data_IF_544043744754
#
_entry.id   IF_544043744754
#
_cell.length_a   1.000
_cell.length_b   1.000
_cell.length_c   1.000
_cell.angle_alpha   90.00
_cell.angle_beta   90.00
_cell.angle_gamma   90.00
#
_symmetry.space_group_name_H-M   'P 1'
#
loop_
_entity.id
_entity.type
_entity.pdbx_description
1 polymer ?
#
# COMPACT_ATOMS: atom_id res chain seq x y z
N UNK A 1 -10.87 -14.94 12.39
CA UNK A 1 -10.79 -15.27 10.84
C UNK A 1 -11.70 -14.89 10.26
N UNK A 2 -10.80 -14.00 8.70
CA UNK A 2 -12.14 -13.45 8.50
C UNK A 2 -12.43 -14.01 7.42
N UNK A 3 -13.60 -13.71 6.94
CA UNK A 3 -14.28 -14.33 5.15
C UNK A 3 -13.80 -14.02 4.47
N UNK A 4 -13.72 -15.29 3.76
CA UNK A 4 -13.16 -15.64 2.19
C UNK A 4 -13.75 -13.88 1.33
N UNK A 5 -14.95 -14.02 1.78
CA UNK A 5 -16.02 -13.05 1.18
C UNK A 5 -15.36 -11.68 1.64
N UNK A 6 -14.81 -10.92 2.47
CA UNK A 6 -14.51 -9.96 2.91
C UNK A 6 -12.89 -9.51 2.51
N UNK A 7 -12.56 -10.54 1.70
CA UNK A 7 -11.34 -10.42 0.64
C UNK A 7 -11.71 -10.22 -0.21
N UNK A 8 -12.49 -10.10 -1.15
CA UNK A 8 -12.78 -9.83 -2.40
C UNK A 8 -12.80 -8.55 -2.61
N UNK A 9 -11.95 -8.35 -3.96
CA UNK A 9 -11.49 -6.94 -4.27
C UNK A 9 -12.86 -6.26 -4.47
N UNK A 10 -13.98 -6.73 -5.00
CA UNK A 10 -15.21 -5.66 -4.75
C UNK A 10 -15.70 -5.26 -3.20
N UNK A 11 -15.38 -6.17 -2.15
CA UNK A 11 -16.14 -6.27 -1.08
C UNK A 11 -14.93 -4.75 -0.50
N UNK A 12 -13.60 -4.98 -0.64
CA UNK A 12 -12.40 -4.30 -0.22
C UNK A 12 -12.86 -2.46 -0.64
N UNK A 13 -13.21 -2.61 -1.76
CA UNK A 13 -13.34 -1.20 -2.62
C UNK A 13 -14.30 -0.47 -1.61
N UNK A 14 -15.78 -1.58 -1.55
CA UNK A 14 -17.01 -0.58 -1.15
C UNK A 14 -16.72 -0.94 0.25
N UNK A 15 -15.94 -1.60 1.05
CA UNK A 15 -15.28 -1.02 2.45
C UNK A 15 -14.65 -0.18 2.82
N UNK A 16 -13.38 0.24 1.48
CA UNK A 16 -12.80 1.47 2.01
C UNK A 16 -13.40 2.48 1.42
N UNK A 17 -14.16 2.82 0.82
CA UNK A 17 -15.27 4.08 0.18
C UNK A 17 -15.67 4.68 1.79
N UNK A 18 -16.49 3.38 2.00
CA UNK A 18 -17.48 3.67 3.64
C UNK A 18 -16.51 4.05 4.62
N UNK A 19 -15.42 3.82 4.56
CA UNK A 19 -14.42 4.41 5.95
C UNK A 19 -13.97 5.40 5.68
N UNK A 20 -13.50 5.51 4.17
CA UNK A 20 -13.20 7.24 3.81
C UNK A 20 -14.57 8.34 4.14
N UNK A 21 -15.51 8.00 3.54
CA UNK A 21 -16.37 8.58 4.12
C UNK A 21 -16.82 8.87 5.29
N UNK A 22 -16.96 8.05 6.18
CA UNK A 22 -17.52 7.84 8.03
C UNK A 22 -15.81 7.99 9.09
N UNK A 23 -14.85 8.85 7.89
CA UNK A 23 -13.63 9.44 8.75
C UNK A 23 -12.65 8.22 9.00
N UNK A 24 -12.72 6.87 9.46
CA UNK A 24 -11.74 6.17 9.64
C UNK A 24 -10.46 5.97 9.06
N UNK A 25 -10.74 6.06 7.35
CA UNK A 25 -9.73 6.08 6.97
C UNK A 25 -9.33 7.78 6.19
N UNK A 26 -7.76 7.63 6.75
CA UNK A 26 -7.53 9.40 6.23
C UNK A 26 -6.25 9.25 5.24
N UNK A 27 -6.50 10.28 4.46
CA UNK A 27 -5.34 10.92 3.62
C UNK A 27 -4.57 11.81 4.58
N UNK A 28 -3.41 11.50 5.16
CA UNK A 28 -2.79 12.31 5.76
C UNK A 28 -1.63 13.30 5.25
N UNK A 29 -1.33 14.59 5.42
CA UNK A 29 -0.38 15.09 4.87
C UNK A 29 1.00 15.19 5.19
N UNK A 30 0.93 14.27 6.38
CA UNK A 30 1.98 14.57 7.78
C UNK A 30 3.63 14.29 6.98
N UNK A 31 3.32 13.34 6.24
CA UNK A 31 4.69 12.93 5.38
C UNK A 31 5.24 13.23 4.28
N UNK A 32 4.23 14.31 3.21
CA UNK A 32 4.05 14.50 2.29
C UNK A 32 5.36 15.41 1.64
N UNK A 33 6.05 14.98 0.74
CA UNK A 33 7.14 15.59 0.54
C UNK A 33 8.44 15.37 1.16
N UNK A 34 8.13 14.40 1.97
CA UNK A 34 9.72 14.28 2.82
C UNK A 34 10.36 13.07 2.04
N UNK A 35 11.28 12.66 2.32
CA UNK A 35 12.61 11.93 1.41
C UNK A 35 13.28 11.03 2.78
N UNK A 36 12.46 9.76 2.26
CA UNK A 36 13.49 8.35 2.55
C UNK A 36 14.51 8.05 1.90
N UNK A 37 15.47 7.87 2.55
CA UNK A 37 16.97 7.15 2.54
C UNK A 37 16.75 5.79 2.79
N UNK A 38 17.05 4.78 1.74
CA UNK A 38 17.21 3.38 2.14
C UNK A 38 18.72 3.08 2.03
N UNK A 39 18.79 1.53 2.02
CA UNK A 39 20.33 1.40 1.67
C UNK A 39 20.67 1.16 0.55
N UNK A 40 21.91 1.53 -0.04
CA UNK A 40 22.29 1.80 -1.41
C UNK A 40 22.06 3.49 -1.70
N UNK A 41 21.72 4.08 -0.87
CA UNK A 41 21.12 5.86 -1.26
C UNK A 41 20.42 5.74 -2.19
N UNK A 42 19.43 5.27 -2.10
CA UNK A 42 18.03 5.31 -3.15
C UNK A 42 17.22 6.53 -2.09
N UNK A 43 17.27 7.20 -3.05
CA UNK A 43 16.04 8.01 -2.06
C UNK A 43 14.48 8.48 -2.66
N UNK A 44 13.66 8.21 -2.01
CA UNK A 44 12.29 8.07 -2.18
C UNK A 44 11.66 9.48 -1.85
N UNK A 45 10.69 9.82 -2.60
CA UNK A 45 10.25 11.20 -2.04
C UNK A 45 8.45 10.46 -1.74
N UNK A 46 8.00 11.13 -0.70
CA UNK A 46 6.56 10.36 -0.06
C UNK A 46 5.56 11.20 -0.92
N UNK A 47 4.32 10.76 -1.73
CA UNK A 47 3.19 11.34 -2.02
C UNK A 47 2.02 11.18 -1.55
N UNK A 48 1.98 10.28 -1.07
CA UNK A 48 0.57 9.90 -0.12
C UNK A 48 0.67 8.74 0.96
N UNK A 49 -0.16 9.15 1.85
CA UNK A 49 0.10 8.77 2.92
C UNK A 49 -1.51 8.36 3.51
N UNK A 50 -1.78 7.20 3.53
CA UNK A 50 -3.07 6.83 4.17
C UNK A 50 -3.09 5.80 5.24
N UNK A 51 -4.09 6.09 6.13
CA UNK A 51 -4.12 5.47 7.99
C UNK A 51 -5.65 5.15 7.96
N UNK A 52 -5.55 4.09 8.66
CA UNK A 52 -7.21 3.56 9.56
C UNK A 52 -6.50 3.84 10.83
N UNK A 53 -7.54 5.42 11.39
CA UNK A 53 -7.41 5.86 12.78
C UNK A 53 -7.79 4.82 13.84
N UNK A 54 -8.30 4.08 13.64
CA UNK A 54 -8.90 3.07 14.38
C UNK A 54 -7.57 1.99 14.92
N UNK A 55 -6.57 1.96 14.28
CA UNK A 55 -5.51 1.14 14.18
C UNK A 55 -4.01 1.72 14.54
N UNK A 56 -4.42 1.16 15.70
CA UNK A 56 -2.56 1.42 16.67
C UNK A 56 -1.54 0.70 16.47
N UNK A 57 -0.12 1.33 16.34
CA UNK A 57 1.29 0.44 16.53
C UNK A 57 0.93 -0.56 17.48
N UNK A 58 1.40 -1.76 17.57
CA UNK A 58 1.09 -2.94 18.68
C UNK A 58 2.47 -3.85 18.18
N UNK A 59 2.90 -4.38 19.29
CA UNK A 59 4.19 -5.78 19.33
C UNK A 59 3.79 -7.08 17.65
N UNK A 60 2.54 -7.16 17.61
CA UNK A 60 1.82 -7.73 16.43
C UNK A 60 1.74 -7.11 15.28
N UNK A 61 2.26 -5.92 15.17
CA UNK A 61 1.90 -4.91 13.77
C UNK A 61 3.29 -5.32 12.70
N UNK A 62 2.92 -5.62 11.71
CA UNK A 62 4.23 -5.89 10.71
C UNK A 62 4.25 -5.05 9.34
N UNK A 63 4.91 -4.50 8.94
CA UNK A 63 5.94 -3.73 7.91
C UNK A 63 6.06 -4.40 7.09
N UNK A 64 5.62 -4.41 6.02
CA UNK A 64 6.06 -4.91 4.29
C UNK A 64 6.30 -3.75 3.71
N UNK A 65 7.37 -3.76 2.85
CA UNK A 65 7.88 -2.82 1.83
C UNK A 65 8.21 -3.29 0.78
N UNK A 66 7.76 -3.04 -0.62
CA UNK A 66 7.81 -3.36 -1.82
C UNK A 66 8.19 -1.99 -2.84
N UNK A 67 9.01 -2.39 -3.35
CA UNK A 67 9.50 -1.36 -4.70
C UNK A 67 9.75 -2.13 -6.08
N UNK A 68 9.07 -1.02 -6.84
CA UNK A 68 9.05 -2.11 -8.09
C UNK A 68 8.75 -0.72 -8.90
N UNK A 69 8.82 -1.03 -10.69
CA UNK A 69 8.65 -0.08 -11.71
C UNK A 69 7.63 -0.81 -12.05
N UNK A 70 6.71 0.71 -12.43
CA UNK A 70 5.34 0.62 -12.99
C UNK A 70 5.80 0.43 -15.03
N UNK A 71 5.14 -0.57 -15.64
CA UNK A 71 4.62 -0.78 -16.80
C UNK A 71 4.37 0.38 -17.82
N UNK A 72 4.84 0.54 -18.85
CA UNK A 72 3.65 1.70 -19.75
C UNK A 72 2.83 3.08 -19.59
N UNK A 73 3.65 3.60 -18.14
CA UNK A 73 2.73 4.95 -17.92
C UNK A 73 3.53 6.01 -17.57
N UNK A 74 3.20 7.10 -17.43
CA UNK A 74 3.81 8.11 -17.54
C UNK A 74 3.72 8.38 -15.68
N UNK A 75 4.48 9.22 -14.82
CA UNK A 75 4.30 9.43 -13.37
C UNK A 75 2.82 9.57 -12.33
N UNK A 76 2.38 10.50 -13.30
CA UNK A 76 1.33 11.44 -13.36
C UNK A 76 0.06 10.31 -13.41
N UNK A 77 0.11 9.57 -14.32
CA UNK A 77 -0.94 8.49 -15.07
C UNK A 77 -0.66 7.41 -14.08
N UNK A 78 0.28 7.05 -13.39
CA UNK A 78 0.28 5.66 -12.29
C UNK A 78 0.13 6.39 -11.15
N UNK A 79 -0.04 8.12 -10.69
CA UNK A 79 -0.45 8.29 -9.43
C UNK A 79 -1.99 8.15 -9.40
N UNK A 80 -2.64 8.64 -10.48
CA UNK A 80 -4.40 8.24 -10.75
C UNK A 80 -4.56 6.80 -11.15
N UNK A 81 -3.72 6.06 -11.70
CA UNK A 81 -4.13 4.56 -11.47
C UNK A 81 -3.82 4.14 -9.90
N UNK A 82 -2.95 4.04 -9.08
CA UNK A 82 -3.20 3.79 -8.81
C UNK A 82 -4.00 4.04 -6.80
N UNK A 83 -5.04 4.73 -7.59
CA UNK A 83 -6.09 5.05 -6.32
C UNK A 83 -7.27 3.88 -6.31
N UNK A 84 -7.24 3.13 -7.74
CA UNK A 84 -8.05 2.43 -7.22
C UNK A 84 -7.30 1.38 -6.40
N UNK A 85 -6.22 0.62 -6.92
CA UNK A 85 -5.52 -0.09 -5.88
C UNK A 85 -5.46 0.10 -4.52
N UNK A 86 -5.17 1.40 -4.57
CA UNK A 86 -5.30 1.92 -2.78
C UNK A 86 -6.69 1.39 -2.21
N UNK A 87 -7.59 1.65 -2.69
CA UNK A 87 -9.39 1.49 -2.04
C UNK A 87 -9.02 -0.17 -2.38
N UNK A 88 -8.62 -1.34 -2.78
CA UNK A 88 -8.77 -1.99 -2.39
C UNK A 88 -7.96 -2.62 -1.82
N UNK A 89 -6.63 -2.62 -1.28
CA UNK A 89 -5.82 -2.53 -0.44
C UNK A 89 -6.06 -2.27 1.19
N UNK A 90 -6.74 -0.85 1.04
CA UNK A 90 -7.09 0.07 2.39
C UNK A 90 -8.53 -0.63 3.24
N UNK A 91 -9.44 -1.23 2.31
CA UNK A 91 -10.21 -2.20 2.41
C UNK A 91 -10.08 -3.60 3.07
N UNK A 92 -9.02 -4.05 2.58
CA UNK A 92 -8.45 -5.08 2.97
C UNK A 92 -8.73 -5.80 4.16
N UNK A 93 -8.85 -6.55 5.26
CA UNK A 93 -8.71 -6.78 6.71
C UNK A 93 -7.24 -6.78 7.00
N UNK A 94 -7.20 -6.05 8.18
CA UNK A 94 -6.09 -5.77 8.84
C UNK A 94 -4.48 -4.60 8.70
N UNK A 95 -5.58 -4.46 7.45
CA UNK A 95 -4.74 -3.06 6.93
C UNK A 95 -4.91 -1.75 7.89
N UNK A 96 -3.46 -0.95 8.33
CA UNK A 96 -3.11 -0.25 9.00
C UNK A 96 -2.75 0.95 8.66
N UNK A 97 -1.88 0.70 7.81
CA UNK A 97 -1.06 2.00 7.31
C UNK A 97 -0.38 2.07 5.69
N UNK A 98 -0.29 2.95 4.78
CA UNK A 98 0.16 2.80 3.75
C UNK A 98 0.96 4.02 3.48
N UNK A 99 2.58 4.34 3.29
CA UNK A 99 3.01 5.08 2.53
C UNK A 99 3.50 5.08 1.35
N UNK A 100 3.58 5.80 0.20
CA UNK A 100 3.55 5.84 -1.36
C UNK A 100 4.55 6.77 -1.47
N UNK A 101 5.65 6.46 -2.16
CA UNK A 101 6.77 7.20 -2.34
C UNK A 101 7.48 6.31 -3.72
N UNK A 102 7.97 7.81 -4.40
CA UNK A 102 8.63 7.41 -5.65
C UNK A 102 10.07 8.57 -5.73
N UNK A 103 10.63 7.50 -6.43
CA UNK A 103 12.58 7.91 -6.50
C UNK A 103 12.34 8.15 -8.26
N UNK A 104 12.08 9.39 -8.29
CA UNK A 104 12.55 9.87 -9.63
C UNK A 104 13.23 9.91 -10.50
N UNK A 105 14.97 9.42 -9.70
CA UNK A 105 15.78 9.65 -10.27
C UNK A 105 15.56 8.20 -11.70
N UNK A 106 15.49 7.12 -10.59
CA UNK A 106 15.34 5.64 -11.36
C UNK A 106 13.58 5.11 -12.06
N UNK A 107 12.88 5.79 -11.65
CA UNK A 107 11.56 5.73 -11.63
C UNK A 107 10.54 4.52 -10.89
N UNK A 108 12.14 3.92 -9.57
CA UNK A 108 10.81 2.91 -8.86
C UNK A 108 9.62 3.66 -8.04
N UNK A 109 9.15 3.40 -7.81
CA UNK A 109 8.12 3.02 -6.66
C UNK A 109 8.56 2.55 -5.43
N UNK A 110 7.86 3.05 -4.21
CA UNK A 110 7.92 1.85 -2.99
C UNK A 110 6.70 2.21 -1.99
N UNK A 111 5.94 1.28 -1.55
CA UNK A 111 5.03 1.11 -1.16
C UNK A 111 5.05 0.64 0.26
N UNK A 112 5.05 1.68 1.24
CA UNK A 112 5.40 0.56 2.82
C UNK A 112 4.42 0.86 3.59
N UNK A 113 4.12 -0.78 3.76
CA UNK A 113 2.44 -0.62 4.03
C UNK A 113 2.61 -1.73 5.75
N UNK A 114 1.83 -1.44 6.33
CA UNK A 114 1.93 -1.52 8.10
C UNK A 114 0.35 -2.69 8.26
N UNK A 115 0.46 -3.46 8.47
CA UNK A 115 -0.67 -4.44 9.10
C UNK A 115 -0.85 -4.71 10.32
N UNK A 116 -1.75 -5.02 10.99
CA UNK A 116 -2.04 -5.79 12.45
C UNK A 116 -1.59 -6.52 13.07
N UNK A 117 -1.28 -7.69 12.07
CA UNK A 117 -0.51 -8.66 12.40
C UNK A 117 -0.10 -9.63 11.12
N UNK A 118 1.35 -10.34 10.97
CA UNK A 118 1.78 -11.31 10.76
C UNK A 118 0.66 -12.15 9.24
N UNK A 119 -0.16 -12.55 10.59
CA UNK A 119 -1.36 -13.23 9.84
C UNK A 119 -1.93 -12.67 8.67
N UNK A 120 -2.57 -11.09 9.02
CA UNK A 120 -3.26 -10.95 7.71
C UNK A 120 -2.52 -10.12 6.66
N UNK A 121 -1.19 -9.85 6.72
CA UNK A 121 0.34 -9.86 5.68
C UNK A 121 -0.08 -10.99 4.92
N UNK A 122 -0.20 -12.46 5.31
CA UNK A 122 0.03 -13.76 4.57
C UNK A 122 -1.06 -13.56 4.19
N UNK A 123 -2.07 -13.68 4.60
CA UNK A 123 -3.37 -13.64 3.97
C UNK A 123 -3.76 -12.71 2.82
N UNK A 124 -3.11 -11.05 3.03
CA UNK A 124 -3.34 -10.22 1.90
C UNK A 124 -2.41 -10.56 0.61
N UNK A 125 -1.43 -11.13 1.04
CA UNK A 125 -0.15 -11.94 -0.03
C UNK A 125 -0.29 -12.86 -0.71
N UNK A 126 -1.51 -13.71 -0.51
CA UNK A 126 -2.55 -14.78 -1.12
C UNK A 126 -3.87 -14.52 -1.54
N UNK A 127 -3.88 -13.20 -1.71
CA UNK A 127 -5.21 -12.75 -2.06
C UNK A 127 -5.40 -12.15 -3.42
N UNK A 128 -6.92 -12.23 -4.35
CA UNK A 128 -6.55 -11.49 -5.87
C UNK A 128 -5.92 -10.05 -5.65
N UNK A 129 -6.83 -9.16 -4.35
CA UNK A 129 -6.42 -7.80 -4.15
C UNK A 129 -4.63 -8.13 -4.57
N UNK A 130 -3.76 -8.53 -4.14
CA UNK A 130 -2.35 -8.84 -4.06
C UNK A 130 -1.41 -9.14 -5.57
N UNK A 131 -2.42 -10.08 -6.37
CA UNK A 131 -2.08 -10.59 -7.63
C UNK A 131 -2.62 -9.01 -8.79
N UNK A 132 -3.22 -8.16 -8.27
CA UNK A 132 -3.57 -7.20 -9.23
C UNK A 132 -2.97 -6.34 -9.10
N UNK A 133 -2.91 -6.27 -7.94
CA UNK A 133 -1.10 -5.05 -7.63
C UNK A 133 0.30 -5.69 -8.31
N UNK A 134 0.49 -6.65 -8.22
CA UNK A 134 1.62 -7.16 -9.23
C UNK A 134 1.91 -6.94 -10.40
N UNK A 135 0.67 -7.28 -11.22
CA UNK A 135 0.11 -7.13 -12.64
C UNK A 135 0.16 -5.79 -13.22
N UNK A 136 0.83 -4.72 -12.05
CA UNK A 136 0.85 -3.20 -12.80
C UNK A 136 2.56 -2.94 -13.23
N UNK A 137 3.58 -4.10 -12.24
CA UNK A 137 5.00 -3.67 -11.94
C UNK A 137 5.88 -4.59 -13.21
N UNK A 138 6.60 -4.27 -13.55
CA UNK A 138 7.77 -5.24 -14.37
C UNK A 138 7.95 -6.15 -12.97
N UNK A 139 7.87 -7.42 -13.92
CA UNK A 139 8.41 -8.51 -12.88
C UNK A 139 9.62 -8.72 -12.08
N UNK A 140 10.30 -8.18 -12.85
CA UNK A 140 11.94 -8.24 -12.61
C UNK A 140 12.49 -6.97 -11.86
N UNK A 141 11.49 -6.11 -11.33
CA UNK A 141 11.83 -4.91 -10.72
C UNK A 141 11.25 -4.86 -9.27
N UNK A 142 10.17 -5.91 -8.86
CA UNK A 142 9.87 -6.24 -7.44
C UNK A 142 10.54 -6.64 -6.88
N UNK A 143 11.05 -5.77 -5.58
CA UNK A 143 11.31 -6.49 -4.46
C UNK A 143 10.93 -6.34 -3.35
N UNK A 144 11.09 -7.15 -2.47
CA UNK A 144 10.41 -7.12 -1.13
C UNK A 144 11.51 -7.48 0.40
N UNK A 145 10.46 -6.51 1.41
CA UNK A 145 11.09 -6.87 2.55
C UNK A 145 10.10 -6.66 3.28
N UNK A 146 10.31 -7.42 4.76
CA UNK A 146 9.22 -8.10 5.78
C UNK A 146 10.10 -7.54 7.31
N UNK A 147 8.97 -6.68 8.07
CA UNK A 147 9.89 -6.88 9.52
C UNK A 147 8.64 -7.09 10.33
#
# INVERSE_FOLDING_TARGET
MTSKFRRLPPVCFFVSVFRLITGKLRLSGRFMGEIIELEGHSKFQVFRHITDRKVNFTSKSTVFIVSFKFSHLSHRANKLASIVPMLLITGFPGFAKKIYAVNHDNGYWQGMYQWQSLEYLEEYKKSLVFKVMNKRAIPKTIQSVQF
#
